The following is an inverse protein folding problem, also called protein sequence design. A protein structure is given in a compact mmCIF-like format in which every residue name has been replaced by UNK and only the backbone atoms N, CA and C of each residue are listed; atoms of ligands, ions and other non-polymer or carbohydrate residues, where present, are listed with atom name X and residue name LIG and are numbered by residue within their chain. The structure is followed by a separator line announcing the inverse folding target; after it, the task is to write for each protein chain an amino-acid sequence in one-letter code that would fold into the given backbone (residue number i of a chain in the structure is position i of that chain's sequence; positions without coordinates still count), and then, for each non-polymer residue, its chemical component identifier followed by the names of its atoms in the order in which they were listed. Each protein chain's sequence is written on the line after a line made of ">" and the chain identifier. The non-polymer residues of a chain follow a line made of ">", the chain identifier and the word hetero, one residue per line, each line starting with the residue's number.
data_IF_207272484362
#
_entry.id   IF_207272484362
#
_cell.length_a   1.000
_cell.length_b   1.000
_cell.length_c   1.000
_cell.angle_alpha   90.00
_cell.angle_beta   90.00
_cell.angle_gamma   90.00
#
_symmetry.space_group_name_H-M   'P 1'
#
loop_
_entity.id
_entity.type
_entity.pdbx_description
1 polymer ?
#
# COMPACT_ATOMS: atom_id res chain seq x y z
N UNK A 1 -15.77 0.86 9.86
CA UNK A 1 -14.85 0.63 8.52
C UNK A 1 -13.78 -0.02 8.63
N UNK A 2 -12.12 0.43 8.40
CA UNK A 2 -11.35 -0.22 8.89
C UNK A 2 -11.03 0.57 10.38
N UNK A 3 -11.72 1.12 11.12
CA UNK A 3 -11.38 1.44 12.90
C UNK A 3 -9.62 2.27 12.65
N UNK A 4 -9.16 2.86 11.53
CA UNK A 4 -8.23 3.34 11.42
C UNK A 4 -8.24 5.07 12.44
N UNK A 5 -7.33 5.61 13.21
CA UNK A 5 -7.88 7.15 13.45
C UNK A 5 -7.18 7.52 12.39
N UNK A 6 -8.02 9.14 12.77
CA UNK A 6 -7.51 10.27 11.70
C UNK A 6 -6.16 10.30 11.70
N UNK A 7 -5.61 10.36 12.66
CA UNK A 7 -4.08 10.13 12.89
C UNK A 7 -3.38 9.48 11.98
N UNK A 8 -3.42 7.92 12.23
CA UNK A 8 -2.99 7.27 11.59
C UNK A 8 -3.05 7.62 10.10
N UNK A 9 -4.38 7.83 9.81
CA UNK A 9 -4.75 7.92 8.17
C UNK A 9 -3.99 9.24 7.80
N UNK A 10 -3.98 10.46 8.52
CA UNK A 10 -2.70 11.28 8.14
C UNK A 10 -0.63 11.07 8.07
N UNK A 11 -0.86 9.95 8.43
CA UNK A 11 0.83 9.60 8.49
C UNK A 11 1.31 10.41 9.61
N UNK A 12 0.76 10.72 11.06
CA UNK A 12 0.74 11.49 11.98
C UNK A 12 0.86 12.86 11.61
N UNK A 13 0.21 13.15 10.73
CA UNK A 13 -0.39 14.33 10.15
C UNK A 13 1.29 14.74 9.01
N UNK A 14 1.76 14.09 8.80
CA UNK A 14 2.33 14.46 7.69
C UNK A 14 2.14 14.10 6.03
N UNK A 15 1.02 13.52 6.47
CA UNK A 15 0.23 13.03 4.65
C UNK A 15 -0.29 14.51 4.02
N UNK A 16 -0.01 14.77 3.00
CA UNK A 16 -0.17 16.19 2.24
C UNK A 16 -1.55 15.45 0.49
N UNK A 17 -2.39 16.30 0.71
CA UNK A 17 -3.17 15.75 -0.51
C UNK A 17 -3.63 17.00 -1.63
N UNK A 18 -3.44 16.68 -2.93
CA UNK A 18 -3.07 17.66 -3.53
C UNK A 18 -4.35 17.26 -4.62
N UNK A 19 -4.96 18.00 -5.43
CA UNK A 19 -5.75 17.87 -6.25
C UNK A 19 -5.42 18.52 -7.85
N UNK A 20 -4.93 18.12 -8.82
CA UNK A 20 -5.95 18.73 -10.16
C UNK A 20 -4.40 19.30 -10.49
N UNK A 21 -3.05 18.79 -10.28
CA UNK A 21 -2.13 19.76 -10.09
C UNK A 21 -0.98 19.00 -11.32
N UNK A 22 -0.62 17.81 -10.82
CA UNK A 22 0.63 17.11 -11.17
C UNK A 22 0.27 15.72 -12.18
N UNK A 23 1.31 15.28 -13.11
CA UNK A 23 1.22 14.02 -13.47
C UNK A 23 0.54 13.89 -14.98
N UNK A 24 0.66 13.97 -16.26
CA UNK A 24 -0.04 13.67 -17.50
C UNK A 24 -0.18 12.15 -17.36
N UNK A 25 -1.35 11.94 -17.97
CA UNK A 25 -1.87 10.92 -18.06
C UNK A 25 -1.93 9.65 -16.85
N UNK A 26 -1.74 9.84 -15.80
CA UNK A 26 -2.14 9.30 -14.58
C UNK A 26 -3.29 9.69 -13.64
N UNK A 27 -3.85 8.47 -13.73
CA UNK A 27 -4.90 8.66 -12.03
C UNK A 27 -5.25 9.64 -10.93
N UNK A 28 -3.86 8.56 -9.97
CA UNK A 28 -3.37 9.32 -9.12
C UNK A 28 -2.22 9.04 -8.73
N UNK A 29 -1.12 9.38 -8.14
CA UNK A 29 0.15 8.93 -7.75
C UNK A 29 0.73 9.84 -6.21
N UNK A 30 1.25 8.85 -5.54
CA UNK A 30 2.08 9.34 -4.50
C UNK A 30 3.43 9.49 -4.60
N UNK A 31 3.94 10.54 -4.11
CA UNK A 31 5.16 11.26 -3.94
C UNK A 31 5.59 11.01 -3.05
N UNK A 32 6.73 10.46 -2.76
CA UNK A 32 7.91 9.92 -1.77
C UNK A 32 8.37 11.04 -1.09
N UNK A 33 9.13 11.98 -1.82
CA UNK A 33 9.75 12.97 -1.25
C UNK A 33 9.02 14.26 -1.28
N UNK A 34 7.49 14.49 -1.31
CA UNK A 34 6.78 14.82 -0.76
C UNK A 34 5.71 14.21 0.46
N UNK A 35 5.88 13.44 0.16
CA UNK A 35 4.71 12.84 0.97
C UNK A 35 3.67 13.02 1.15
N UNK A 36 3.03 13.70 -0.44
CA UNK A 36 1.74 13.87 -0.98
C UNK A 36 1.12 12.78 -2.06
N UNK A 37 -0.13 12.35 -1.88
CA UNK A 37 -1.27 12.02 -2.96
C UNK A 37 -1.36 13.18 -3.37
N UNK A 38 -1.43 12.77 -5.22
CA UNK A 38 -1.96 14.09 -6.20
C UNK A 38 -3.26 12.89 -6.90
N UNK A 39 -4.18 13.70 -6.66
CA UNK A 39 -5.54 12.86 -7.68
C UNK A 39 -5.80 14.16 -8.70
N UNK A 40 -5.67 13.39 -9.62
CA UNK A 40 -5.69 13.94 -11.73
C UNK A 40 -7.68 14.40 -10.95
N UNK A 41 -7.91 15.43 -11.92
CA UNK A 41 -9.39 15.97 -11.57
C UNK A 41 -10.15 14.89 -12.51
N UNK A 42 -9.92 14.25 -14.19
CA UNK A 42 -10.85 13.45 -14.58
C UNK A 42 -10.79 12.02 -13.99
N UNK A 43 -9.78 11.34 -13.72
CA UNK A 43 -9.51 10.28 -13.55
C UNK A 43 -8.86 9.60 -12.21
N UNK A 44 -8.97 10.75 -11.33
CA UNK A 44 -8.64 10.66 -9.56
C UNK A 44 -9.35 9.70 -8.64
N UNK A 45 -10.99 9.48 -8.97
CA UNK A 45 -11.72 9.23 -8.43
C UNK A 45 -11.77 7.64 -8.55
N UNK A 46 -11.65 6.93 -7.19
CA UNK A 46 -11.37 5.80 -7.28
C UNK A 46 -9.73 4.74 -6.77
N UNK A 47 -8.87 6.08 -6.85
CA UNK A 47 -7.79 5.54 -7.00
C UNK A 47 -7.05 5.87 -5.34
N UNK A 48 -7.92 6.30 -4.29
CA UNK A 48 -7.33 6.82 -2.92
C UNK A 48 -6.94 6.08 -2.45
N UNK A 49 -6.79 4.84 -2.16
CA UNK A 49 -7.01 3.49 -1.45
C UNK A 49 -5.53 2.82 -1.64
N UNK A 50 -5.60 3.15 -2.94
CA UNK A 50 -4.32 2.58 -3.60
C UNK A 50 -3.12 3.45 -3.33
N UNK A 51 -3.15 4.82 -3.21
CA UNK A 51 -2.33 5.65 -3.39
C UNK A 51 -1.71 6.04 -2.05
N UNK A 52 -3.10 5.94 -0.66
CA UNK A 52 -2.94 5.72 0.64
C UNK A 52 -2.20 4.57 0.66
N UNK A 53 -2.27 3.41 0.22
CA UNK A 53 -1.28 2.41 0.86
C UNK A 53 -0.29 2.08 0.54
N UNK A 54 0.58 3.08 -0.69
CA UNK A 54 1.59 3.18 -1.02
C UNK A 54 2.42 4.43 -0.16
N UNK A 55 1.62 5.56 -0.02
CA UNK A 55 1.78 6.16 1.44
C UNK A 55 2.32 5.65 2.78
N UNK A 56 1.28 4.66 2.87
CA UNK A 56 1.55 3.67 4.36
C UNK A 56 3.38 3.01 4.05
N UNK A 57 3.12 2.33 2.89
CA UNK A 57 3.92 1.17 2.91
C UNK A 57 5.55 2.10 2.73
N UNK A 58 5.46 3.15 2.38
CA UNK A 58 6.76 4.37 2.03
C UNK A 58 7.06 4.25 3.28
N UNK A 59 5.82 5.10 4.62
CA UNK A 59 5.63 5.26 5.36
C UNK A 59 6.92 4.42 6.71
N UNK A 60 6.90 3.56 6.54
CA UNK A 60 7.09 2.80 7.17
C UNK A 60 8.51 1.76 6.58
N UNK A 61 8.55 2.31 5.17
CA UNK A 61 9.99 1.70 4.77
C UNK A 61 10.99 2.61 4.73
N UNK A 62 10.69 3.78 4.74
CA UNK A 62 11.68 4.50 4.31
C UNK A 62 12.70 4.36 5.60
N UNK A 63 14.08 4.71 5.79
CA UNK A 63 15.01 4.73 6.74
C UNK A 63 15.78 5.83 7.25
N UNK A 64 16.02 6.87 6.25
CA UNK A 64 16.65 8.24 6.40
C UNK A 64 15.33 8.90 6.96
N UNK A 65 15.26 10.27 7.61
CA UNK A 65 14.40 11.35 8.09
C UNK A 65 15.75 12.11 8.76
N UNK A 66 15.80 13.49 7.77
CA UNK A 66 16.91 14.20 8.17
C UNK A 66 16.44 14.68 9.57
N UNK A 67 17.55 15.81 10.84
CA UNK A 67 17.14 16.01 10.99
C UNK A 67 15.97 17.17 11.18
N UNK A 68 15.98 17.68 9.69
CA UNK A 68 14.99 18.87 9.79
C UNK A 68 13.08 18.43 9.16
N UNK A 69 13.70 16.90 9.46
CA UNK A 69 12.21 16.17 8.55
C UNK A 69 12.42 16.15 7.11
N UNK A 70 13.07 16.17 6.51
CA UNK A 70 13.53 15.99 5.28
C UNK A 70 13.33 14.45 5.27
N UNK A 71 13.19 14.10 3.81
CA UNK A 71 12.86 12.33 3.30
C UNK A 71 14.09 12.58 2.94
N UNK A 72 15.72 11.45 3.29
CA UNK A 72 16.71 11.63 2.25
C UNK A 72 16.53 10.11 1.14
N UNK A 73 15.91 9.29 1.56
CA UNK A 73 15.33 8.31 0.70
C UNK A 73 13.95 8.26 0.36
N UNK A 74 13.79 8.34 -1.03
CA UNK A 74 12.28 8.39 -1.65
C UNK A 74 11.66 7.43 -1.46
N UNK A 75 12.73 6.34 -2.06
CA UNK A 75 12.03 5.27 -2.95
C UNK A 75 11.66 4.13 -1.93
N UNK A 76 12.03 4.17 -0.99
CA UNK A 76 11.75 2.58 0.10
C UNK A 76 10.41 2.30 0.44
N UNK A 77 10.49 1.30 0.20
CA UNK A 77 8.85 0.40 0.74
C UNK A 77 8.96 -0.96 1.76
N UNK A 78 8.11 -1.20 2.57
CA UNK A 78 8.14 -1.91 3.72
C UNK A 78 7.97 -3.45 3.18
N UNK A 79 7.41 -3.34 1.86
CA UNK A 79 6.96 -4.40 1.22
C UNK A 79 7.92 -5.24 0.41
N UNK A 80 8.53 -4.32 0.04
CA UNK A 80 10.42 -4.92 -0.41
C UNK A 80 11.06 -5.18 0.53
N UNK A 81 11.10 -4.49 1.88
CA UNK A 81 12.49 -4.88 2.63
C UNK A 81 12.48 -5.91 3.07
N UNK A 82 13.80 -6.06 3.11
CA UNK A 82 14.44 -7.44 3.06
C UNK A 82 14.92 -7.92 4.45
N UNK A 83 14.84 -7.06 5.66
CA UNK A 83 15.16 -7.07 6.71
C UNK A 83 14.27 -5.51 7.91
N UNK A 84 14.03 -6.19 8.72
CA UNK A 84 13.72 -5.34 9.56
C UNK A 84 14.64 -4.15 10.34
N UNK A 85 14.81 -2.78 10.63
CA UNK A 85 15.65 -2.40 10.87
C UNK A 85 17.05 -2.35 10.48
N UNK A 86 17.11 -2.37 9.26
CA UNK A 86 18.40 -3.25 9.08
C UNK A 86 18.03 -2.02 7.47
N UNK A 87 19.09 -1.24 7.20
CA UNK A 87 19.76 -0.60 5.31
C UNK A 87 20.78 -0.73 4.80
N UNK A 88 20.91 -1.39 3.31
CA UNK A 88 21.68 -1.07 2.90
C UNK A 88 22.50 -0.39 2.39
N UNK A 89 23.84 0.23 2.98
CA UNK A 89 24.41 1.20 2.51
C UNK A 89 26.20 0.75 2.18
N UNK A 90 26.36 1.56 1.19
CA UNK A 90 28.36 1.84 1.29
C UNK A 90 28.50 -0.30 0.91
N UNK A 91 27.88 -0.98 0.24
CA UNK A 91 27.91 -2.15 0.36
C UNK A 91 27.81 -2.98 1.48
N UNK A 92 27.19 -2.86 2.35
CA UNK A 92 26.71 -3.47 3.56
C UNK A 92 25.19 -3.40 4.51
N UNK A 93 24.96 -4.03 4.88
CA UNK A 93 23.69 -3.77 6.00
C UNK A 93 24.28 -3.29 7.62
N UNK A 94 23.97 -2.17 7.37
CA UNK A 94 23.72 -1.51 8.27
C UNK A 94 22.62 -1.17 9.22
N UNK A 95 22.83 -0.91 10.79
CA UNK A 95 21.22 -0.44 11.56
C UNK A 95 20.90 0.81 10.83
N UNK A 96 19.25 0.70 10.59
CA UNK A 96 18.93 2.11 10.82
C UNK A 96 18.40 3.10 12.25
N UNK A 97 18.61 4.03 11.58
CA UNK A 97 19.04 5.04 12.88
C UNK A 97 17.15 4.90 13.13
N UNK A 98 16.22 5.09 12.42
CA UNK A 98 15.14 4.67 12.89
C UNK A 98 14.40 3.72 12.54
N UNK A 99 14.73 2.00 12.83
CA UNK A 99 13.89 1.01 12.83
C UNK A 99 12.57 1.34 13.10
N UNK A 100 11.95 0.22 12.51
CA UNK A 100 10.63 0.05 12.23
C UNK A 100 10.65 -1.40 13.32
N UNK A 101 9.36 -1.34 14.05
CA UNK A 101 9.49 -2.41 14.99
C UNK A 101 8.85 -3.97 14.09
N UNK A 102 9.90 -4.59 14.36
CA UNK A 102 9.92 -6.30 13.96
C UNK A 102 8.41 -6.57 13.95
N UNK A 103 7.48 -6.88 14.86
CA UNK A 103 6.18 -6.86 14.57
C UNK A 103 5.40 -6.21 13.41
N UNK A 104 5.63 -5.06 13.13
CA UNK A 104 5.55 -4.10 11.94
C UNK A 104 6.21 -4.90 10.73
N UNK A 105 6.75 -5.22 10.70
CA UNK A 105 7.90 -5.77 9.33
C UNK A 105 7.30 -6.83 9.31
N UNK A 106 6.74 -8.00 10.28
CA UNK A 106 6.22 -9.26 10.35
C UNK A 106 4.82 -8.94 9.67
N UNK A 107 4.33 -7.91 10.16
CA UNK A 107 2.80 -7.72 9.72
C UNK A 107 2.78 -7.31 7.91
N UNK A 108 3.66 -6.69 7.50
CA UNK A 108 3.96 -6.52 6.09
C UNK A 108 4.48 -7.68 5.05
N UNK A 109 5.46 -8.19 5.88
CA UNK A 109 5.67 -9.46 5.54
C UNK A 109 4.30 -10.99 5.45
N UNK A 110 3.64 -11.18 6.55
CA UNK A 110 1.97 -11.46 6.62
C UNK A 110 1.60 -11.34 5.36
N UNK A 111 1.13 -9.92 5.06
CA UNK A 111 0.69 -9.60 3.76
C UNK A 111 1.08 -10.08 2.18
N UNK A 112 2.31 -9.43 2.47
CA UNK A 112 3.06 -10.29 0.97
C UNK A 112 2.84 -11.77 0.78
N UNK A 113 2.96 -12.74 1.99
CA UNK A 113 3.11 -13.98 2.11
C UNK A 113 1.50 -14.26 1.52
N UNK A 114 0.62 -14.10 2.41
CA UNK A 114 -0.66 -13.92 1.96
C UNK A 114 -1.45 -13.87 0.54
N UNK A 115 -0.97 -13.15 0.10
CA UNK A 115 -1.01 -12.29 -1.28
C UNK A 115 -0.21 -13.10 -2.44
N UNK A 116 1.04 -13.83 -2.00
CA UNK A 116 2.23 -14.84 -2.83
C UNK A 116 1.55 -15.86 -2.91
N UNK A 117 1.11 -16.41 -1.96
CA UNK A 117 0.45 -17.46 -1.78
C UNK A 117 -0.88 -17.56 -2.67
N UNK A 118 -1.66 -16.54 -3.36
CA UNK A 118 -3.18 -16.92 -3.45
C UNK A 118 -2.51 -16.80 -5.59
N UNK A 119 -3.78 -16.65 -6.22
CA UNK A 119 -3.35 -16.89 -7.33
C UNK A 119 -3.29 -15.52 -8.43
N UNK A 120 -3.64 -14.47 -7.23
CA UNK A 120 -3.07 -13.26 -7.73
C UNK A 120 -2.05 -12.77 -8.22
N UNK A 121 -1.21 -13.32 -7.89
CA UNK A 121 0.56 -13.47 -7.87
C UNK A 121 0.62 -13.78 -9.53
N UNK A 122 0.35 -15.11 -10.07
CA UNK A 122 0.04 -15.42 -10.90
C UNK A 122 -0.44 -14.56 -11.85
N UNK A 123 -2.00 -14.39 -11.66
CA UNK A 123 -2.57 -13.19 -12.45
C UNK A 123 -1.78 -11.88 -13.08
N UNK A 124 -0.84 -11.60 -12.01
CA UNK A 124 0.11 -10.27 -12.33
C UNK A 124 0.95 -10.65 -12.92
N UNK A 125 1.77 -11.48 -13.02
CA UNK A 125 2.47 -12.38 -13.42
C UNK A 125 2.66 -12.14 -14.82
N UNK A 126 1.28 -12.64 -15.44
CA UNK A 126 0.62 -12.79 -17.04
C UNK A 126 0.87 -11.50 -17.23
N UNK A 127 -0.32 -10.31 -16.62
CA UNK A 127 -0.30 -8.96 -17.33
C UNK A 127 1.11 -8.79 -17.23
N UNK A 128 2.02 -8.26 -16.54
CA UNK A 128 3.93 -8.19 -16.74
C UNK A 128 4.12 -8.80 -18.16
N UNK A 129 3.75 -10.24 -18.78
CA UNK A 129 4.29 -11.02 -19.85
C UNK A 129 4.46 -9.82 -21.05
N UNK A 130 4.00 -8.85 -21.23
CA UNK A 130 4.11 -8.01 -22.34
C UNK A 130 4.38 -6.74 -21.76
N UNK A 131 5.24 -6.82 -21.19
CA UNK A 131 5.62 -5.44 -20.53
C UNK A 131 7.08 -5.64 -20.73
N UNK A 132 7.88 -4.39 -20.64
CA UNK A 132 9.80 -4.92 -20.91
C UNK A 132 9.75 -4.39 -19.62
N UNK A 133 9.20 -4.34 -18.12
CA UNK A 133 9.62 -4.54 -16.74
C UNK A 133 8.44 -4.54 -16.26
N UNK A 134 8.94 -5.28 -15.04
CA UNK A 134 7.26 -5.73 -13.84
C UNK A 134 6.75 -4.70 -13.76
N UNK A 135 5.85 -4.36 -13.12
CA UNK A 135 4.54 -3.05 -13.09
C UNK A 135 3.60 -4.07 -12.06
N UNK A 136 3.04 -4.81 -12.80
CA UNK A 136 1.48 -6.13 -12.12
C UNK A 136 1.95 -6.71 -11.06
N UNK A 137 3.01 -6.98 -10.97
CA UNK A 137 3.89 -8.24 -10.42
C UNK A 137 4.57 -8.11 -9.23
N UNK A 138 5.15 -6.66 -9.55
CA UNK A 138 5.99 -5.84 -8.13
C UNK A 138 5.08 -6.16 -6.59
N UNK A 139 6.01 -6.32 -5.40
CA UNK A 139 5.44 -6.34 -3.92
C UNK A 139 4.51 -5.39 -4.36
N UNK A 140 4.94 -3.88 -3.97
CA UNK A 140 4.52 -2.36 -3.62
C UNK A 140 3.17 -2.63 -4.73
N UNK A 141 3.19 -3.04 -5.86
CA UNK A 141 1.95 -2.76 -6.86
C UNK A 141 1.26 -3.64 -6.23
N UNK A 142 1.30 -4.94 -5.95
CA UNK A 142 0.50 -6.15 -5.28
C UNK A 142 0.03 -5.69 -4.06
N UNK A 143 0.71 -5.29 -3.55
CA UNK A 143 0.06 -4.87 -2.01
C UNK A 143 -1.17 -3.95 -2.26
N UNK A 144 -0.62 -2.35 -3.27
CA UNK A 144 -1.75 -1.35 -3.28
C UNK A 144 -2.89 -1.74 -3.57
N UNK A 145 -3.29 -2.57 -4.65
CA UNK A 145 -3.99 -3.82 -5.55
C UNK A 145 -4.95 -4.26 -4.28
N UNK A 146 -4.05 -4.85 -3.82
CA UNK A 146 -5.38 -5.98 -2.90
C UNK A 146 -5.98 -5.03 -1.44
N UNK A 147 -4.91 -3.98 -0.98
CA UNK A 147 -5.41 -3.28 -0.08
C UNK A 147 -7.03 -2.83 -0.55
N UNK A 148 -6.51 -1.65 -1.81
CA UNK A 148 -7.80 -1.48 -2.03
C UNK A 148 -9.14 -2.28 -2.59
N UNK A 149 -8.56 -3.67 -2.95
CA UNK A 149 -9.67 -4.64 -2.67
C UNK A 149 -10.55 -5.07 -1.54
N UNK A 150 -9.62 -4.88 -0.49
CA UNK A 150 -10.06 -5.25 1.11
C UNK A 150 -10.90 -4.01 1.61
N UNK A 151 -10.12 -2.42 0.98
CA UNK A 151 -11.53 -1.53 1.51
C UNK A 151 -12.15 -1.55 1.01
N UNK A 152 -12.65 -1.92 -0.49
CA UNK A 152 -13.76 -2.25 -0.67
C UNK A 152 -14.48 -3.26 -0.32
N UNK A 153 -14.42 -4.48 -0.09
CA UNK A 153 -14.72 -5.32 0.71
C UNK A 153 -15.27 -5.11 2.36
N UNK A 154 -14.50 -4.48 3.39
CA UNK A 154 -14.91 -3.44 4.61
C UNK A 154 -16.01 -3.00 4.18
N UNK A 155 -16.25 -1.84 3.12
CA UNK A 155 -17.02 -0.82 2.87
C UNK A 155 -17.82 -1.11 2.53
N UNK A 156 -17.96 -2.56 1.83
CA UNK A 156 -19.50 -2.76 1.86
C UNK A 156 -20.33 -3.80 2.88
N UNK A 157 -19.24 -4.40 3.86
CA UNK A 157 -19.64 -5.29 4.69
C UNK A 157 -20.02 -4.22 5.51
N UNK A 158 -19.65 -2.84 5.74
CA UNK A 158 -20.60 -1.61 6.60
C UNK A 158 -21.47 -0.87 5.81
N UNK A 159 -22.10 -1.53 4.61
CA UNK A 159 -23.59 -0.46 4.10
C UNK A 159 -23.02 0.88 3.57
N UNK A 160 -21.62 0.87 3.00
CA UNK A 160 -20.73 1.80 2.70
C UNK A 160 -20.15 2.25 1.22
N UNK A 161 -20.85 2.91 0.46
CA UNK A 161 -20.04 2.75 -0.95
C UNK A 161 -19.40 4.10 -1.14
N UNK A 162 -18.44 4.24 -1.37
CA UNK A 162 -17.74 5.30 -1.92
C UNK A 162 -16.59 4.87 -2.87
N UNK A 163 -16.96 5.80 -4.31
CA UNK A 163 -16.45 5.50 -5.67
C UNK A 163 -15.30 6.19 -5.64
N UNK A 164 -15.18 7.71 -4.83
CA UNK A 164 -13.62 8.17 -4.37
C UNK A 164 -12.93 7.15 -3.73
N UNK A 165 -12.63 6.43 -2.75
CA UNK A 165 -11.89 5.50 -2.14
C UNK A 165 -11.75 4.47 -2.70
N UNK A 166 -12.80 3.71 -3.85
CA UNK A 166 -12.50 2.43 -4.20
C UNK A 166 -13.29 2.30 -5.38
N UNK A 167 -13.10 2.25 -6.35
CA UNK A 167 -13.84 1.92 -7.96
C UNK A 167 -13.76 0.51 -8.74
N UNK A 168 -13.27 -0.22 -7.82
CA UNK A 168 -13.05 -1.75 -8.66
C UNK A 168 -14.24 -2.69 -9.31
N UNK A 169 -14.12 -3.01 -9.84
CA UNK A 169 -15.18 -3.45 -10.98
C UNK A 169 -14.99 -5.07 -10.49
N UNK A 170 -16.22 -6.21 -10.21
CA UNK A 170 -15.98 -7.26 -10.20
C UNK A 170 -15.21 -8.08 -11.13
N UNK A 171 -14.70 -9.09 -10.89
CA UNK A 171 -13.94 -10.13 -11.38
C UNK A 171 -15.06 -10.78 -12.76
N UNK A 172 -15.94 -11.13 -12.20
CA UNK A 172 -17.17 -11.06 -13.49
C UNK A 172 -17.70 -10.13 -14.49
N UNK A 173 -17.39 -9.08 -14.40
CA UNK A 173 -17.45 -7.63 -14.99
C UNK A 173 -16.29 -7.53 -16.13
N UNK A 174 -15.37 -7.96 -15.97
CA UNK A 174 -14.15 -8.17 -16.68
C UNK A 174 -14.00 -8.96 -17.65
N UNK A 175 -14.74 -9.81 -17.77
CA UNK A 175 -14.78 -10.82 -18.78
C UNK A 175 -13.74 -11.61 -19.40
N UNK A 176 -12.36 -11.30 -18.86
CA UNK A 176 -11.47 -11.99 -18.53
C UNK A 176 -10.78 -12.91 -17.13
N UNK A 177 -11.23 -13.40 -16.62
CA UNK A 177 -10.87 -14.05 -15.22
C UNK A 177 -9.23 -13.97 -15.14
N UNK A 178 -8.67 -14.40 -16.13
CA UNK A 178 -6.98 -14.47 -15.95
C UNK A 178 -6.16 -13.33 -15.52
N UNK A 179 -7.10 -11.89 -16.14
CA UNK A 179 -6.36 -11.04 -16.49
C UNK A 179 -6.56 -9.91 -15.22
N UNK A 180 -7.48 -10.44 -14.30
CA UNK A 180 -8.10 -9.77 -13.26
C UNK A 180 -7.05 -9.41 -12.13
N UNK A 181 -6.58 -8.24 -11.85
CA UNK A 181 -5.45 -7.75 -11.17
C UNK A 181 -5.65 -7.48 -9.48
N UNK A 182 -6.59 -8.01 -9.00
CA UNK A 182 -6.95 -7.53 -7.80
C UNK A 182 -7.32 -9.11 -7.23
N UNK A 183 -7.46 -9.15 -6.08
CA UNK A 183 -7.64 -10.16 -5.23
C UNK A 183 -9.06 -10.67 -5.23
N UNK A 184 -9.71 -11.97 -5.59
CA UNK A 184 -10.97 -11.95 -5.87
C UNK A 184 -11.33 -12.32 -4.42
N UNK A 185 -13.00 -12.75 -4.32
CA UNK A 185 -13.84 -12.94 -2.89
C UNK A 185 -13.06 -14.02 -2.01
N UNK A 186 -12.92 -15.04 -2.75
CA UNK A 186 -12.14 -16.33 -2.17
C UNK A 186 -10.32 -16.27 -1.78
N UNK A 187 -10.20 -15.32 -2.70
CA UNK A 187 -8.83 -15.06 -1.97
C UNK A 187 -8.37 -13.94 -0.56
N UNK A 188 -9.65 -13.39 -0.67
CA UNK A 188 -9.55 -12.33 0.51
C UNK A 188 -10.18 -13.05 1.71
N UNK A 189 -11.02 -13.71 1.28
CA UNK A 189 -10.92 -15.00 2.64
C UNK A 189 -10.20 -16.16 2.83
N UNK A 190 -9.23 -16.18 1.90
CA UNK A 190 -8.44 -16.93 1.69
C UNK A 190 -7.23 -16.88 3.20
N UNK A 191 -7.06 -15.24 2.96
CA UNK A 191 -5.77 -15.17 4.13
C UNK A 191 -6.05 -13.88 3.86
N UNK A 192 -6.05 -13.24 2.84
CA UNK A 192 -5.55 -11.55 2.54
C UNK A 192 -6.20 -10.47 3.97
N UNK A 193 -7.45 -10.78 3.55
CA UNK A 193 -8.44 -10.18 4.52
C UNK A 193 -7.72 -10.31 6.14
N UNK A 194 -7.90 -11.15 6.62
CA UNK A 194 -7.02 -10.98 7.97
C UNK A 194 -5.63 -10.67 7.87
N UNK A 195 -4.90 -10.60 6.76
CA UNK A 195 -3.47 -10.33 7.01
C UNK A 195 -3.33 -8.67 7.30
N UNK A 196 -4.64 -8.45 6.26
CA UNK A 196 -4.57 -6.55 6.47
C UNK A 196 -5.20 -6.37 8.00
N UNK A 197 -6.38 -6.92 8.44
CA UNK A 197 -6.69 -6.96 9.81
C UNK A 197 -5.52 -6.75 10.43
N UNK A 198 -4.61 -8.18 10.56
CA UNK A 198 -3.49 -8.10 11.23
C UNK A 198 -2.84 -7.07 11.37
N UNK A 199 -2.18 -6.26 10.00
CA UNK A 199 -1.38 -5.44 9.75
C UNK A 199 -1.72 -3.71 10.60
N UNK A 200 -3.17 -3.76 10.41
CA UNK A 200 -4.03 -2.72 11.23
C UNK A 200 -4.06 -2.45 12.78
N UNK A 201 -4.43 -3.61 12.97
CA UNK A 201 -4.38 -3.68 14.69
C UNK A 201 -2.91 -3.34 15.48
N UNK A 202 -1.43 -4.11 14.45
CA UNK A 202 0.21 -3.60 14.64
C UNK A 202 0.43 -1.88 14.12
N UNK A 203 -0.06 -1.45 13.35
CA UNK A 203 0.39 -0.47 12.84
C UNK A 203 -0.05 0.83 13.56
N UNK A 204 -1.62 0.54 14.25
CA UNK A 204 -2.18 1.49 15.35
C UNK A 204 -1.43 1.10 16.50
N UNK A 205 -1.28 2.45 17.18
CA UNK A 205 -0.54 2.35 18.38
C UNK A 205 -1.71 2.49 19.66
N UNK A 206 -1.89 2.74 20.33
CA UNK A 206 -2.62 2.54 21.33
C UNK A 206 -3.03 3.76 21.46
N UNK A 207 -2.30 5.38 21.09
CA UNK A 207 -2.56 6.51 21.35
C UNK A 207 -3.16 6.85 19.63
N UNK A 208 -3.51 5.46 18.62
CA UNK A 208 -4.48 6.39 17.97
C UNK A 208 -3.68 7.07 16.79
N UNK A 209 -2.31 6.90 16.76
CA UNK A 209 -0.96 7.44 15.58
C UNK A 209 -0.34 5.57 15.43
N UNK A 210 0.49 6.41 13.98
CA UNK A 210 1.17 5.48 13.66
C UNK A 210 2.39 4.97 14.73
N UNK A 211 2.78 4.00 15.30
CA UNK A 211 3.87 3.48 15.78
C UNK A 211 5.00 2.91 15.10
N UNK A 212 5.69 3.92 14.91
CA UNK A 212 7.08 3.10 14.20
C UNK A 212 7.70 2.37 14.74
N UNK A 213 8.42 2.99 15.99
CA UNK A 213 9.42 2.09 16.56
C UNK A 213 8.75 2.40 18.06
#
# INVERSE_FOLDING_TARGET
>A
MLNVPTKALSLNGRLGLAFGARGKGKAAHYEPGEVAINLTKGNGPGALAHEWFHSLDNYFGRYDVSTDGKITSGGDYMTEAQRAGRVFKDGRYVDAEYPVRQEVYDAFKGVMKAINSSDMLRRSERLDGVRSKPYWSTDVEMAARAFERYVQDKARMAGVENDYLVNIRKADDHGQPDTYAYPTNAELDGGIREAFDHLFRTXXXXSGGLRRV
#
